data_IF_865493028396
#
_entry.id   IF_865493028396
#
_cell.length_a   1.000
_cell.length_b   1.000
_cell.length_c   1.000
_cell.angle_alpha   90.00
_cell.angle_beta   90.00
_cell.angle_gamma   90.00
#
_symmetry.space_group_name_H-M   'P 1'
#
loop_
_entity.id
_entity.type
_entity.pdbx_description
1 polymer ?
#
# COMPACT_ATOMS: atom_id res chain seq x y z
N UNK A 1 -0.31 5.96 5.07
CA UNK A 1 0.46 5.00 4.19
C UNK A 1 -1.16 3.84 4.85
N UNK A 2 -0.92 2.69 4.19
CA UNK A 2 -2.10 1.42 4.30
C UNK A 2 -1.71 0.56 3.93
N UNK A 3 -1.79 -0.65 4.92
CA UNK A 3 -1.64 -1.87 4.42
C UNK A 3 -2.31 -2.65 3.47
N UNK A 4 -2.39 -3.28 2.18
CA UNK A 4 -3.97 -3.81 1.81
C UNK A 4 -3.11 -5.41 1.55
N UNK A 5 -4.35 -6.31 1.72
CA UNK A 5 -3.78 -7.93 1.46
C UNK A 5 -3.90 -7.87 0.38
N UNK A 6 -3.23 -7.82 -0.74
CA UNK A 6 -3.15 -7.93 -2.06
C UNK A 6 -1.65 -8.34 -2.43
N UNK A 7 -1.52 -8.74 -3.83
CA UNK A 7 -0.38 -9.44 -4.16
C UNK A 7 0.41 -8.13 -4.46
N UNK A 8 1.92 -7.99 -4.59
CA UNK A 8 2.58 -7.12 -5.45
C UNK A 8 2.37 -6.39 -6.43
N UNK A 9 2.51 -7.11 -7.37
CA UNK A 9 1.52 -7.34 -9.40
C UNK A 9 0.55 -6.58 -8.78
N UNK A 10 -0.53 -6.73 -8.22
CA UNK A 10 -1.95 -5.99 -8.22
C UNK A 10 -1.95 -4.70 -7.55
N UNK A 11 -0.67 -4.41 -6.21
CA UNK A 11 -0.72 -3.23 -5.85
C UNK A 11 -0.19 -2.51 -6.50
N UNK A 12 1.03 -2.52 -7.35
CA UNK A 12 1.41 -1.93 -8.35
C UNK A 12 0.53 -1.71 -9.37
N UNK A 13 -0.02 -2.67 -9.83
CA UNK A 13 -1.01 -1.81 -10.92
C UNK A 13 -2.25 -1.02 -10.45
N UNK A 14 -2.31 -1.08 -8.89
CA UNK A 14 -3.65 -0.05 -8.66
C UNK A 14 -3.01 1.24 -8.30
N UNK A 15 -1.49 1.16 -7.99
CA UNK A 15 -0.84 2.52 -7.97
C UNK A 15 -0.30 2.88 -9.07
N UNK A 16 -0.24 2.33 -10.51
CA UNK A 16 -0.04 3.12 -11.60
C UNK A 16 -0.96 3.50 -12.56
N UNK A 17 -2.23 2.92 -12.12
CA UNK A 17 -3.46 3.50 -12.69
C UNK A 17 -3.49 4.80 -12.57
N UNK A 18 -4.00 5.50 -13.83
CA UNK A 18 -3.84 6.74 -14.13
C UNK A 18 -5.20 7.78 -12.85
N UNK A 19 -5.72 6.91 -12.21
CA UNK A 19 -6.70 7.11 -11.15
C UNK A 19 -5.44 8.09 -10.01
N UNK A 20 -4.35 6.87 -9.82
CA UNK A 20 -3.65 6.99 -8.87
C UNK A 20 -2.03 7.24 -8.61
N UNK A 21 -1.41 7.12 -10.14
CA UNK A 21 -0.09 7.21 -10.64
C UNK A 21 0.15 8.37 -10.26
N UNK A 22 1.32 8.38 -9.44
CA UNK A 22 1.92 9.63 -9.00
C UNK A 22 1.55 10.64 -7.26
N UNK A 23 0.05 9.86 -6.92
CA UNK A 23 -0.45 9.86 -5.96
C UNK A 23 -0.10 8.97 -4.66
N UNK A 24 -0.34 7.51 -5.33
CA UNK A 24 0.41 6.23 -4.55
C UNK A 24 1.30 5.75 -5.20
N UNK A 25 2.13 5.16 -4.23
CA UNK A 25 3.39 4.43 -4.35
C UNK A 25 3.44 3.29 -3.34
N UNK A 26 4.19 2.09 -4.06
CA UNK A 26 3.86 0.72 -2.81
C UNK A 26 5.51 1.32 -2.03
N UNK A 27 5.02 1.21 -0.75
CA UNK A 27 5.93 1.27 0.39
C UNK A 27 6.64 0.23 0.54
N UNK A 28 6.11 -0.83 0.72
CA UNK A 28 7.09 -2.16 1.01
C UNK A 28 5.94 -3.26 0.74
N UNK A 29 6.46 -4.31 0.52
CA UNK A 29 5.34 -6.04 0.22
C UNK A 29 5.73 -6.71 1.12
N UNK A 30 5.11 -6.47 2.40
CA UNK A 30 5.71 -7.36 3.70
C UNK A 30 5.34 -8.49 3.56
N UNK A 31 4.21 -9.43 2.49
CA UNK A 31 4.26 -10.63 2.42
C UNK A 31 3.36 -11.21 1.09
N UNK A 32 3.51 -12.61 0.19
CA UNK A 32 2.54 -12.63 -0.91
C UNK A 32 1.88 -11.90 -1.02
N UNK A 33 0.81 -11.67 -0.18
CA UNK A 33 -0.23 -11.06 0.13
C UNK A 33 -0.44 -10.10 0.73
N UNK A 34 0.13 -9.44 1.56
CA UNK A 34 0.17 -8.22 2.09
C UNK A 34 1.06 -6.89 1.61
N UNK A 35 0.80 -6.05 1.16
CA UNK A 35 2.03 -4.54 0.75
C UNK A 35 1.33 -3.68 0.90
N UNK A 36 2.19 -2.37 1.71
CA UNK A 36 1.69 -1.26 2.32
C UNK A 36 1.97 -0.31 1.03
N UNK A 37 0.84 0.52 0.86
CA UNK A 37 0.89 1.83 -0.08
C UNK A 37 0.89 2.53 1.13
N UNK A 38 1.88 3.63 0.53
CA UNK A 38 1.77 5.54 0.59
C UNK A 38 1.65 6.52 -0.38
N UNK A 39 1.23 7.14 0.10
CA UNK A 39 0.42 8.11 -0.67
C UNK A 39 -0.32 9.08 -0.34
N UNK A 40 -0.82 10.28 -0.77
CA UNK A 40 -1.60 10.86 -0.47
C UNK A 40 -2.98 10.80 0.00
N UNK A 41 -2.91 11.37 1.51
CA UNK A 41 -3.90 11.06 2.39
C UNK A 41 -5.67 10.41 1.32
N UNK A 42 -6.06 11.64 0.69
CA UNK A 42 -7.39 11.02 0.08
C UNK A 42 -7.02 10.28 -1.37
N UNK A 43 -6.19 9.76 -1.72
CA UNK A 43 -5.90 9.11 -2.91
C UNK A 43 -6.07 7.18 -2.27
N UNK A 44 -5.31 7.65 -0.66
CA UNK A 44 -5.43 6.26 0.10
C UNK A 44 -6.93 6.07 0.21
N UNK A 45 -7.47 6.69 0.90
CA UNK A 45 -9.20 7.05 1.01
C UNK A 45 -10.36 6.59 0.43
N UNK A 46 -9.63 7.10 -1.15
CA UNK A 46 -9.99 6.66 -1.88
C UNK A 46 -10.05 5.18 -2.74
N UNK A 47 -9.06 4.82 -2.43
CA UNK A 47 -8.46 3.64 -2.74
C UNK A 47 -9.13 2.44 -1.82
N UNK A 48 -9.14 2.80 -0.35
CA UNK A 48 -10.09 2.25 0.56
C UNK A 48 -11.19 2.32 0.23
N UNK A 49 -11.81 2.89 -0.61
CA UNK A 49 -13.51 2.80 -0.45
C UNK A 49 -13.61 2.10 -1.75
N UNK A 50 -12.77 1.91 -2.76
CA UNK A 50 -12.91 0.78 -3.82
C UNK A 50 -12.07 -0.57 -3.89
N UNK A 51 -11.51 -0.32 -2.68
CA UNK A 51 -11.45 -2.25 -2.02
C UNK A 51 -12.28 -2.73 -1.12
N UNK A 52 -12.79 -1.82 -0.72
CA UNK A 52 -14.56 -1.93 0.01
C UNK A 52 -15.16 -2.44 -0.86
N UNK A 53 -15.59 -2.02 -1.84
CA UNK A 53 -16.67 -2.52 -2.79
C UNK A 53 -16.06 -3.84 -3.65
N UNK A 54 -14.74 -4.41 -3.83
CA UNK A 54 -13.97 -5.05 -4.47
C UNK A 54 -14.07 -6.20 -3.75
N UNK A 55 -13.62 -6.73 -2.79
CA UNK A 55 -13.68 -7.69 -1.71
C UNK A 55 -14.82 -7.28 -0.21
N UNK A 56 -15.54 -8.42 -0.36
CA UNK A 56 -16.28 -8.84 0.65
C UNK A 56 -15.02 -9.02 1.61
N UNK A 57 -14.17 -9.26 1.87
CA UNK A 57 -13.27 -9.50 3.40
C UNK A 57 -13.01 -7.83 3.82
N UNK A 58 -12.59 -7.56 5.16
CA UNK A 58 -11.85 -6.42 5.57
C UNK A 58 -10.71 -6.26 5.13
N UNK A 59 -10.75 -5.07 4.24
CA UNK A 59 -9.04 -5.01 3.97
C UNK A 59 -8.67 -4.43 4.70
N UNK A 60 -7.21 -5.11 5.69
CA UNK A 60 -6.57 -4.73 6.78
C UNK A 60 -6.16 -2.65 7.22
N UNK A 61 -7.12 -2.24 6.89
CA UNK A 61 -6.72 -0.85 6.68
C UNK A 61 -6.40 -0.16 7.72
N UNK A 62 -5.38 -0.49 8.69
CA UNK A 62 -4.61 0.00 9.90
C UNK A 62 -3.85 1.62 9.27
N UNK A 63 -4.02 2.17 9.85
CA UNK A 63 -3.34 3.34 9.22
C UNK A 63 -2.07 3.41 10.28
N UNK A 64 -1.05 3.54 9.61
CA UNK A 64 0.70 3.23 10.12
C UNK A 64 1.24 5.03 10.12
N UNK A 65 1.04 4.87 11.50
CA UNK A 65 1.33 6.92 11.69
C UNK A 65 2.97 6.19 11.75
N UNK A 66 3.59 6.70 10.80
CA UNK A 66 5.31 6.48 10.54
C UNK A 66 5.76 8.07 10.43
N UNK A 67 5.91 8.51 11.48
CA UNK A 67 6.86 9.36 11.64
C UNK A 67 8.05 9.72 10.36
N UNK A 68 8.13 10.24 9.44
CA UNK A 68 8.74 10.20 8.34
C UNK A 68 10.02 10.29 8.86
N UNK A 69 11.18 9.32 8.73
CA UNK A 69 11.99 8.91 7.93
C UNK A 69 13.09 7.81 7.25
N UNK A 70 12.53 6.49 7.31
CA UNK A 70 13.12 5.11 6.95
C UNK A 70 12.69 4.49 5.23
N UNK A 71 11.68 4.98 4.47
CA UNK A 71 10.84 4.02 3.91
C UNK A 71 11.70 4.43 2.44
N UNK A 72 11.33 5.72 2.22
CA UNK A 72 11.79 5.99 0.89
C UNK A 72 12.85 5.72 -0.31
N UNK A 73 14.47 5.80 -0.09
CA UNK A 73 15.68 5.73 -0.07
C UNK A 73 16.91 5.32 -0.32
N UNK A 74 17.16 4.41 0.68
CA UNK A 74 18.25 3.67 1.03
C UNK A 74 18.22 2.41 1.02
N UNK A 75 17.16 1.27 1.37
CA UNK A 75 17.62 0.25 2.27
C UNK A 75 16.58 -0.95 1.43
N UNK A 76 17.57 -1.62 0.20
CA UNK A 76 17.12 -3.32 -0.16
C UNK A 76 17.77 -4.11 0.85
N UNK A 77 17.26 -3.72 2.31
CA UNK A 77 17.19 -4.54 3.48
C UNK A 77 16.31 -4.97 4.28
N UNK A 78 16.35 -6.36 4.10
CA UNK A 78 15.64 -7.16 5.16
C UNK A 78 14.21 -7.08 6.15
N UNK A 79 12.93 -6.79 5.00
CA UNK A 79 11.71 -7.63 5.68
C UNK A 79 12.07 -8.99 5.49
N UNK A 80 12.74 -9.60 6.61
CA UNK A 80 12.63 -11.27 6.34
C UNK A 80 11.84 -11.38 7.51
N UNK A 81 10.27 -12.02 6.22
CA UNK A 81 9.20 -12.09 7.49
C UNK A 81 9.55 -13.26 8.01
N UNK A 82 9.97 -13.15 9.60
CA UNK A 82 9.72 -14.52 10.78
C UNK A 82 8.93 -13.66 11.56
#
# INVERSE_FOLDING_TARGET
>A
MMAVGTSFVEARALCEDAKFAGRLVVAASNAPSSVTISGDKDAINELKVQLDQKVPLPVFSKWIRLTVHTICCHALLSISIR
#
